data_IF_278985720194
#
_entry.id   IF_278985720194
#
_cell.length_a   1.000
_cell.length_b   1.000
_cell.length_c   1.000
_cell.angle_alpha   90.00
_cell.angle_beta   90.00
_cell.angle_gamma   90.00
#
_symmetry.space_group_name_H-M   'P 1'
#
loop_
_entity.id
_entity.type
_entity.pdbx_description
1 polymer ?
#
# COMPACT_ATOMS: atom_id res chain seq x y z
N UNK A 1 -11.52 -66.81 55.54
CA UNK A 1 -12.16 -66.82 54.04
C UNK A 1 -12.45 -65.61 53.23
N UNK A 2 -11.75 -65.55 52.06
CA UNK A 2 -11.72 -64.19 51.09
C UNK A 2 -13.25 -64.37 50.28
N UNK A 3 -13.66 -62.91 50.41
CA UNK A 3 -13.90 -62.75 48.65
C UNK A 3 -14.19 -60.89 49.23
N UNK A 4 -13.10 -60.78 48.23
CA UNK A 4 -13.60 -58.79 48.10
C UNK A 4 -14.02 -58.42 47.14
N UNK A 5 -15.27 -57.70 47.21
CA UNK A 5 -16.48 -56.54 46.25
C UNK A 5 -15.44 -56.11 46.05
N UNK A 6 -14.57 -56.38 44.83
CA UNK A 6 -13.98 -55.09 43.68
C UNK A 6 -14.81 -53.74 42.68
N UNK A 7 -14.69 -52.87 43.22
CA UNK A 7 -15.48 -51.87 42.57
C UNK A 7 -14.38 -51.41 41.27
N UNK A 8 -15.02 -51.57 40.15
CA UNK A 8 -14.40 -51.51 39.06
C UNK A 8 -14.89 -49.88 38.46
N UNK A 9 -13.85 -49.01 39.00
CA UNK A 9 -14.11 -47.52 38.75
C UNK A 9 -13.46 -47.21 37.39
N UNK A 10 -14.38 -47.31 36.28
CA UNK A 10 -13.83 -47.61 34.65
C UNK A 10 -13.53 -45.80 34.49
N UNK A 11 -12.13 -45.63 34.66
CA UNK A 11 -11.76 -44.35 34.62
C UNK A 11 -12.08 -44.25 33.14
N UNK A 12 -12.61 -43.05 32.18
CA UNK A 12 -12.51 -42.86 31.11
C UNK A 12 -11.67 -41.49 30.90
N UNK A 13 -10.65 -42.10 30.63
CA UNK A 13 -9.62 -40.59 30.63
C UNK A 13 -9.52 -40.28 28.87
N UNK A 14 -10.60 -39.27 28.90
CA UNK A 14 -10.98 -38.52 28.18
C UNK A 14 -9.69 -37.61 27.53
N UNK A 15 -8.95 -37.97 26.50
CA UNK A 15 -7.81 -36.94 26.42
C UNK A 15 -8.16 -36.12 25.08
N UNK A 16 -8.73 -35.08 26.11
CA UNK A 16 -8.85 -34.04 25.24
C UNK A 16 -7.76 -33.08 24.41
N UNK A 17 -7.48 -33.83 23.92
CA UNK A 17 -6.28 -33.04 22.76
C UNK A 17 -7.05 -31.87 22.80
N UNK A 18 -5.91 -30.61 23.76
CA UNK A 18 -6.37 -29.33 23.83
C UNK A 18 -5.59 -28.41 22.26
N UNK A 19 -6.38 -28.77 20.80
CA UNK A 19 -5.20 -27.86 19.91
C UNK A 19 -5.51 -26.63 20.32
N UNK A 20 -4.49 -26.26 20.68
CA UNK A 20 -4.18 -24.80 21.07
C UNK A 20 -4.54 -24.24 20.14
N UNK A 21 -5.12 -23.30 19.59
CA UNK A 21 -5.68 -22.33 19.00
C UNK A 21 -4.87 -21.38 19.17
N UNK A 22 -3.31 -21.58 18.53
CA UNK A 22 -2.32 -20.75 18.38
C UNK A 22 -2.96 -18.95 18.26
N UNK A 23 -3.14 -17.80 19.07
CA UNK A 23 -3.70 -17.24 18.75
C UNK A 23 -3.04 -16.14 17.22
N UNK A 24 -3.82 -16.54 16.10
CA UNK A 24 -3.33 -15.43 15.15
C UNK A 24 -2.79 -13.86 15.23
N UNK A 25 -1.77 -13.90 14.78
CA UNK A 25 -1.26 -12.72 14.95
C UNK A 25 -1.79 -11.75 13.74
N UNK A 26 -2.19 -10.45 14.06
CA UNK A 26 -2.93 -9.18 13.09
C UNK A 26 -1.06 -8.41 12.92
N UNK A 27 -0.88 -8.26 11.76
CA UNK A 27 0.18 -7.07 11.14
C UNK A 27 -0.63 -6.22 10.27
N UNK A 28 -0.68 -5.41 11.04
CA UNK A 28 -1.32 -4.00 10.93
C UNK A 28 0.28 -3.18 10.02
N UNK A 29 0.26 -2.58 8.53
CA UNK A 29 0.61 -1.49 7.94
C UNK A 29 -0.12 -0.60 7.94
N UNK A 30 0.50 0.53 8.65
CA UNK A 30 0.18 2.12 8.64
C UNK A 30 0.57 2.57 7.39
N UNK A 31 -0.25 3.07 6.46
CA UNK A 31 0.32 4.10 5.61
C UNK A 31 0.91 5.31 6.47
N UNK A 32 1.83 6.23 6.38
CA UNK A 32 1.83 7.77 6.44
C UNK A 32 2.00 8.99 5.42
N UNK A 33 1.19 9.48 4.75
CA UNK A 33 1.49 10.67 3.96
C UNK A 33 2.12 11.86 4.63
N UNK A 34 3.01 11.98 4.13
CA UNK A 34 4.02 12.90 4.46
C UNK A 34 4.81 14.04 3.17
N UNK A 35 4.90 15.17 3.53
CA UNK A 35 5.62 16.28 2.66
C UNK A 35 6.87 16.40 3.48
N UNK A 36 8.27 15.37 3.26
CA UNK A 36 9.53 15.80 3.63
C UNK A 36 9.30 14.78 4.68
N UNK A 37 9.30 15.70 6.00
CA UNK A 37 9.53 15.58 7.41
C UNK A 37 7.89 16.18 8.28
N UNK A 38 6.95 16.58 7.16
CA UNK A 38 5.87 17.28 7.54
C UNK A 38 5.00 16.46 7.61
N UNK A 39 3.60 15.71 8.33
CA UNK A 39 2.39 15.24 7.95
C UNK A 39 2.03 15.99 6.65
N UNK A 40 1.36 15.36 5.80
CA UNK A 40 0.64 15.73 4.76
C UNK A 40 -0.75 16.05 5.71
N UNK A 41 -1.35 17.25 4.84
CA UNK A 41 -2.89 17.77 5.57
C UNK A 41 -3.25 18.40 3.90
N UNK A 42 -4.75 18.29 3.83
CA UNK A 42 -5.46 18.54 2.73
C UNK A 42 -5.33 20.25 2.89
N UNK A 43 -5.26 20.61 1.77
CA UNK A 43 -5.23 22.03 1.50
C UNK A 43 -4.02 23.24 2.53
N UNK A 44 -2.81 22.54 2.91
CA UNK A 44 -1.82 22.98 3.34
C UNK A 44 -1.05 23.74 1.96
N UNK A 45 -0.16 24.26 2.66
CA UNK A 45 0.65 24.54 1.38
C UNK A 45 2.25 23.65 1.67
N UNK A 46 3.24 23.23 0.91
CA UNK A 46 4.01 22.78 1.03
C UNK A 46 5.04 23.60 0.12
N UNK A 47 6.50 23.47 -0.12
CA UNK A 47 7.34 24.06 -0.82
C UNK A 47 8.25 22.92 -1.15
N UNK A 48 8.14 22.37 -2.86
CA UNK A 48 9.48 21.22 -3.27
C UNK A 48 10.75 21.91 -3.28
N UNK A 49 11.62 20.99 -3.16
CA UNK A 49 12.99 21.17 -3.27
C UNK A 49 13.68 22.12 -4.01
N UNK A 50 12.53 21.85 -5.57
CA UNK A 50 13.01 22.72 -6.67
C UNK A 50 12.40 24.32 -6.29
N UNK A 51 11.57 24.86 -5.54
CA UNK A 51 11.05 26.32 -4.67
C UNK A 51 9.66 26.16 -5.69
N UNK A 52 9.01 24.78 -5.72
CA UNK A 52 7.62 25.01 -6.23
C UNK A 52 6.36 25.50 -4.77
N UNK A 53 5.92 26.23 -5.08
CA UNK A 53 4.49 25.96 -3.99
C UNK A 53 3.36 24.73 -4.45
N UNK A 54 3.29 24.50 -3.58
CA UNK A 54 2.08 22.74 -3.73
C UNK A 54 0.94 22.95 -2.77
N UNK A 55 0.22 22.92 -3.47
CA UNK A 55 -1.10 22.18 -2.25
C UNK A 55 -2.05 21.32 -2.81
N UNK A 56 -2.71 20.35 -2.20
CA UNK A 56 -2.80 19.17 -2.68
C UNK A 56 -4.67 18.66 -2.12
N UNK A 57 -5.26 18.61 -3.36
CA UNK A 57 -6.83 18.57 -3.29
C UNK A 57 -7.10 16.84 -3.42
N UNK A 58 -6.29 16.01 -3.75
CA UNK A 58 -6.20 14.21 -4.49
C UNK A 58 -5.23 13.61 -3.95
N UNK A 59 -5.10 12.51 -3.23
CA UNK A 59 -3.74 12.01 -3.53
C UNK A 59 -4.36 10.07 -3.13
N UNK A 60 -4.66 9.29 -4.56
CA UNK A 60 -4.84 8.89 -4.07
C UNK A 60 -4.32 7.32 -5.30
N UNK A 61 -3.89 5.94 -4.62
CA UNK A 61 -3.34 5.15 -5.44
C UNK A 61 -3.25 3.25 -5.03
N UNK A 62 -3.34 2.67 -5.54
CA UNK A 62 -3.66 1.41 -5.57
C UNK A 62 -1.93 0.46 -4.87
N UNK A 63 -2.04 -0.36 -3.68
CA UNK A 63 -1.50 -0.62 -3.44
C UNK A 63 -2.09 -2.12 -4.11
N UNK A 64 -1.20 -3.32 -5.13
CA UNK A 64 -1.44 -4.21 -4.83
C UNK A 64 -0.22 -5.41 -4.88
N UNK A 65 -0.77 -6.71 -4.75
CA UNK A 65 0.21 -7.74 -4.50
C UNK A 65 1.07 -7.81 -3.53
N UNK A 66 0.87 -7.54 -2.42
CA UNK A 66 1.82 -7.29 -0.97
C UNK A 66 1.95 -8.53 -0.76
N UNK A 67 3.16 -8.73 -0.32
CA UNK A 67 4.08 -9.81 0.00
C UNK A 67 4.67 -10.06 0.86
N UNK A 68 4.66 -10.04 2.16
CA UNK A 68 6.35 -10.52 3.12
C UNK A 68 7.12 -11.47 2.91
N UNK A 69 8.16 -11.15 2.50
CA UNK A 69 9.48 -12.41 2.69
C UNK A 69 10.22 -12.57 4.40
N UNK A 70 9.91 -13.75 4.45
CA UNK A 70 10.34 -14.08 5.93
C UNK A 70 11.78 -14.44 5.84
N UNK A 71 12.42 -14.64 6.89
CA UNK A 71 14.09 -14.83 7.48
C UNK A 71 14.13 -16.53 6.33
N UNK A 72 13.44 -17.13 5.96
CA UNK A 72 13.51 -18.48 5.82
C UNK A 72 13.37 -18.78 4.10
N UNK A 73 12.97 -17.29 3.69
CA UNK A 73 12.57 -17.32 2.39
C UNK A 73 11.01 -17.58 1.82
N UNK A 74 10.70 -18.31 3.21
CA UNK A 74 9.10 -18.62 2.95
C UNK A 74 8.25 -17.27 2.66
N UNK A 75 7.13 -17.17 1.91
CA UNK A 75 6.30 -15.50 1.27
C UNK A 75 5.50 -15.73 1.62
N UNK A 76 4.41 -14.65 2.47
CA UNK A 76 3.10 -14.74 2.84
C UNK A 76 2.45 -13.63 2.32
N UNK A 77 1.47 -13.79 0.99
CA UNK A 77 0.85 -13.13 0.41
C UNK A 77 -0.81 -12.59 1.12
N UNK A 78 -0.91 -11.47 0.55
CA UNK A 78 -1.98 -10.70 0.82
C UNK A 78 -3.08 -11.57 0.10
N UNK A 79 -4.27 -11.96 1.45
CA UNK A 79 -5.52 -12.28 0.10
C UNK A 79 -6.37 -10.95 -0.68
N UNK A 80 -6.21 -9.94 -0.35
CA UNK A 80 -6.91 -9.08 -1.05
C UNK A 80 -5.84 -8.73 -2.47
N UNK A 81 -6.81 -8.01 -3.37
CA UNK A 81 -6.22 -8.20 -4.78
C UNK A 81 -4.96 -6.90 -4.81
N UNK A 82 -6.12 -5.74 -4.36
CA UNK A 82 -5.60 -4.29 -4.82
C UNK A 82 -6.34 -4.18 -2.64
N UNK A 83 -5.82 -2.74 -2.77
CA UNK A 83 -6.07 -1.43 -1.73
C UNK A 83 -5.82 -0.28 -2.37
N UNK A 84 -7.05 0.38 -2.14
CA UNK A 84 -7.13 1.65 -2.32
C UNK A 84 -7.22 2.27 -1.40
N UNK A 85 -5.80 3.07 -1.71
CA UNK A 85 -5.54 4.29 -0.34
C UNK A 85 -5.71 5.30 -0.70
N UNK A 86 -6.35 6.60 -0.22
CA UNK A 86 -6.59 7.63 0.00
C UNK A 86 -5.69 8.43 0.93
N UNK A 87 -4.61 9.34 0.74
CA UNK A 87 -3.67 10.10 1.26
C UNK A 87 -4.40 11.23 2.78
N UNK A 88 -6.16 11.19 2.30
CA UNK A 88 -6.55 12.10 2.79
C UNK A 88 -7.75 11.30 3.80
N UNK A 89 -8.43 10.36 3.62
CA UNK A 89 -9.38 9.45 4.21
C UNK A 89 -8.74 8.23 5.36
N UNK A 90 -8.66 8.95 7.00
CA UNK A 90 -7.82 7.84 7.70
C UNK A 90 -8.30 6.68 7.62
N UNK A 91 -9.39 6.24 7.07
CA UNK A 91 -9.85 4.48 7.06
C UNK A 91 -9.26 3.71 6.37
N UNK A 92 -8.31 4.20 5.59
CA UNK A 92 -7.47 3.89 4.20
C UNK A 92 -6.00 3.54 4.50
N UNK A 93 -5.39 4.42 5.18
CA UNK A 93 -4.39 4.58 5.96
C UNK A 93 -3.97 3.10 6.88
N UNK A 94 -4.73 2.17 6.85
CA UNK A 94 -4.27 0.91 7.65
C UNK A 94 -4.90 -0.33 6.94
N UNK A 95 -3.74 -0.94 6.76
CA UNK A 95 -4.34 -2.37 6.14
C UNK A 95 -3.83 -3.73 7.12
N UNK A 96 -4.81 -4.41 7.71
CA UNK A 96 -4.74 -5.62 8.63
C UNK A 96 -4.47 -6.74 7.88
N UNK A 97 -3.59 -7.85 8.06
CA UNK A 97 -3.09 -8.75 7.16
C UNK A 97 -2.86 -10.29 8.57
N UNK A 98 -3.74 -11.14 8.53
CA UNK A 98 -3.60 -11.65 8.94
C UNK A 98 -2.47 -13.05 8.83
N UNK A 99 -1.44 -12.93 9.76
CA UNK A 99 -0.43 -14.26 10.23
C UNK A 99 -0.61 -15.20 11.19
N UNK A 100 -0.51 -16.41 10.80
CA UNK A 100 -0.86 -17.56 11.51
C UNK A 100 -0.20 -17.37 12.44
N UNK A 101 0.88 -16.94 13.09
CA UNK A 101 1.67 -17.04 14.31
C UNK A 101 2.64 -15.36 14.74
N UNK A 102 2.48 -15.27 15.60
CA UNK A 102 3.66 -14.03 16.67
C UNK A 102 4.83 -13.98 15.47
N UNK A 103 5.29 -15.50 15.74
CA UNK A 103 6.57 -16.25 15.26
C UNK A 103 7.03 -15.29 13.76
N UNK A 104 5.69 -15.80 12.97
CA UNK A 104 6.28 -14.89 11.48
C UNK A 104 5.98 -13.90 11.55
N UNK A 105 5.40 -13.25 12.22
CA UNK A 105 5.85 -11.56 12.28
C UNK A 105 6.90 -11.07 12.30
N UNK A 106 7.59 -12.03 13.69
CA UNK A 106 8.66 -11.48 14.29
C UNK A 106 9.79 -11.75 12.90
N UNK A 107 9.65 -12.70 11.64
CA UNK A 107 10.24 -13.11 10.70
C UNK A 107 10.66 -12.13 9.61
N UNK A 108 9.25 -11.19 9.67
CA UNK A 108 9.62 -10.28 7.78
C UNK A 108 10.55 -9.51 7.89
N UNK A 109 11.42 -9.62 6.68
CA UNK A 109 12.27 -9.37 6.47
C UNK A 109 12.21 -8.33 5.62
N UNK A 110 11.69 -8.74 4.92
CA UNK A 110 10.78 -7.17 3.31
C UNK A 110 9.71 -7.46 3.18
N UNK A 111 8.93 -6.25 3.04
CA UNK A 111 7.44 -6.17 1.98
C UNK A 111 8.17 -6.10 0.70
N UNK A 112 7.09 -6.59 -0.19
CA UNK A 112 6.98 -6.10 -1.41
C UNK A 112 5.39 -5.57 -2.13
N UNK A 113 5.70 -4.96 -2.87
CA UNK A 113 3.72 -4.73 -3.15
C UNK A 113 4.27 -3.59 -4.88
N UNK A 114 3.00 -3.97 -5.30
CA UNK A 114 2.63 -3.39 -6.98
C UNK A 114 2.52 -1.86 -6.53
N UNK A 115 2.78 -1.05 -6.72
CA UNK A 115 2.38 0.35 -7.08
C UNK A 115 1.11 0.19 -8.64
N UNK A 116 0.14 0.37 -8.25
CA UNK A 116 -0.59 -0.35 -9.11
C UNK A 116 -1.22 -1.14 -9.46
N UNK A 117 -1.74 -1.68 -10.86
CA UNK A 117 -2.91 -2.36 -10.88
C UNK A 117 -1.84 -3.30 -12.08
N UNK A 118 -2.28 -5.02 -12.15
CA UNK A 118 -1.49 -5.44 -13.22
C UNK A 118 -2.31 -5.74 -14.11
N UNK A 119 -1.55 -6.45 -15.57
CA UNK A 119 -2.09 -6.02 -16.81
C UNK A 119 -3.82 -7.43 -16.85
N UNK A 120 -3.05 -8.39 -15.73
CA UNK A 120 -4.52 -9.70 -16.24
C UNK A 120 -5.76 -8.95 -15.46
N UNK A 121 -5.21 -7.80 -14.10
CA UNK A 121 -6.61 -7.59 -13.69
C UNK A 121 -7.07 -6.37 -14.35
N UNK A 122 -6.41 -5.52 -15.20
CA UNK A 122 -7.34 -4.21 -15.79
C UNK A 122 -7.59 -5.40 -17.15
N UNK A 123 -7.14 -6.64 -17.63
CA UNK A 123 -7.84 -6.95 -18.86
C UNK A 123 -9.53 -7.88 -18.49
N UNK A 124 -9.49 -7.85 -17.11
CA UNK A 124 -10.76 -8.24 -16.96
C UNK A 124 -11.65 -7.32 -16.55
N UNK A 125 -11.33 -6.27 -17.05
CA UNK A 125 -12.42 -4.95 -16.46
C UNK A 125 -12.49 -4.11 -15.34
N UNK A 126 -13.56 -3.49 -15.04
CA UNK A 126 -14.19 -2.85 -14.21
C UNK A 126 -14.60 -4.32 -12.90
N UNK A 127 -13.58 -3.70 -11.56
CA UNK A 127 -14.12 -4.74 -10.77
C UNK A 127 -14.70 -4.09 -9.67
N UNK A 128 -15.48 -4.42 -8.60
CA UNK A 128 -16.04 -4.14 -7.49
C UNK A 128 -14.49 -3.88 -6.09
N UNK A 129 -15.51 -3.62 -4.97
CA UNK A 129 -14.76 -3.06 -3.40
C UNK A 129 -13.52 -1.86 -4.19
N UNK A 130 -12.42 -2.36 -3.80
CA UNK A 130 -11.43 -1.54 -3.66
C UNK A 130 -11.26 -0.83 -5.50
N UNK A 131 -11.66 -1.45 -6.45
CA UNK A 131 -11.56 -1.43 -7.78
C UNK A 131 -12.89 -0.65 -8.03
N UNK A 132 -13.77 -0.18 -7.68
CA UNK A 132 -14.74 0.20 -8.12
C UNK A 132 -14.66 1.56 -8.63
N UNK A 133 -15.01 1.48 -10.25
CA UNK A 133 -14.67 2.47 -11.21
C UNK A 133 -15.63 4.08 -10.56
N UNK A 134 -16.29 3.52 -9.66
CA UNK A 134 -17.30 4.68 -9.15
C UNK A 134 -15.94 5.56 -8.00
N UNK A 135 -14.97 5.34 -7.63
CA UNK A 135 -13.96 5.49 -6.55
C UNK A 135 -12.90 6.29 -7.39
N UNK A 136 -13.30 7.15 -8.80
CA UNK A 136 -12.85 7.24 -9.64
C UNK A 136 -11.51 7.11 -9.73
N UNK A 137 -11.25 5.70 -9.92
CA UNK A 137 -9.69 5.49 -10.25
C UNK A 137 -9.15 4.54 -11.48
N UNK A 138 -10.51 4.91 -11.91
CA UNK A 138 -10.46 3.66 -13.60
C UNK A 138 -11.17 5.02 -15.46
N UNK A 139 -10.16 5.28 -16.14
CA UNK A 139 -10.11 5.20 -17.25
C UNK A 139 -11.40 4.96 -17.64
N UNK A 140 -12.94 5.64 -18.24
CA UNK A 140 -13.69 4.78 -19.21
C UNK A 140 -13.42 4.76 -20.32
N UNK A 141 -12.50 5.69 -20.93
CA UNK A 141 -12.14 5.78 -22.45
C UNK A 141 -10.68 5.22 -22.92
N UNK A 142 -10.30 4.71 -22.06
CA UNK A 142 -8.83 3.92 -22.15
C UNK A 142 -9.15 2.68 -21.62
N UNK A 143 -9.96 2.13 -20.62
CA UNK A 143 -10.38 0.97 -20.24
C UNK A 143 -9.23 0.60 -19.18
N UNK A 144 -8.42 1.24 -18.10
CA UNK A 144 -7.50 1.22 -17.39
C UNK A 144 -7.97 1.63 -15.79
N UNK A 145 -6.95 1.12 -15.22
CA UNK A 145 -7.04 1.37 -13.68
C UNK A 145 -5.96 3.06 -13.80
N UNK A 146 -6.09 4.00 -12.83
CA UNK A 146 -5.45 4.82 -12.58
C UNK A 146 -4.36 4.27 -11.07
N UNK A 147 -3.08 3.88 -11.27
CA UNK A 147 -2.37 3.56 -10.20
C UNK A 147 -2.02 4.29 -9.37
N UNK A 148 -1.71 5.87 -9.74
CA UNK A 148 -1.73 6.92 -8.32
C UNK A 148 -2.20 8.02 -9.28
N UNK A 149 -2.83 8.90 -8.80
CA UNK A 149 -3.83 10.32 -8.66
C UNK A 149 -3.00 10.94 -7.94
N UNK A 150 -2.88 12.65 -8.42
CA UNK A 150 -2.13 13.58 -7.64
C UNK A 150 -3.01 14.83 -8.42
N UNK A 151 -3.46 15.55 -7.40
CA UNK A 151 -4.55 16.68 -7.75
C UNK A 151 -4.25 17.82 -6.88
N UNK A 152 -4.38 18.91 -7.09
CA UNK A 152 -3.79 20.28 -6.59
C UNK A 152 -3.34 20.94 -7.26
N UNK A 153 -3.23 22.50 -6.79
CA UNK A 153 -2.71 23.79 -7.21
C UNK A 153 -1.42 23.51 -6.91
N UNK A 154 -0.26 24.97 -7.77
CA UNK A 154 0.47 25.06 -7.84
C UNK A 154 0.82 26.43 -8.42
N UNK A 155 1.03 27.70 -7.92
CA UNK A 155 1.16 29.72 -8.45
C UNK A 155 1.93 29.24 -9.17
N UNK A 156 2.75 28.40 -9.45
CA UNK A 156 4.36 28.28 -10.82
C UNK A 156 3.15 27.22 -11.59
N UNK A 157 2.05 26.82 -11.82
CA UNK A 157 1.24 26.21 -13.27
C UNK A 157 0.62 26.86 -13.58
N UNK A 158 0.86 26.91 -15.05
CA UNK A 158 0.37 27.81 -16.17
C UNK A 158 -1.24 27.17 -16.79
N UNK A 159 -1.54 26.57 -16.08
CA UNK A 159 -3.17 25.67 -16.34
C UNK A 159 -4.57 26.63 -15.68
N UNK A 160 -5.44 26.28 -16.27
CA UNK A 160 -6.39 27.12 -15.70
C UNK A 160 -6.67 26.99 -13.85
N UNK A 161 -6.71 27.79 -13.10
CA UNK A 161 -6.64 27.90 -11.56
C UNK A 161 -5.54 27.38 -11.15
N UNK A 162 -4.98 27.58 -11.87
CA UNK A 162 -2.87 26.93 -11.56
C UNK A 162 -2.74 25.65 -11.07
N UNK A 163 -3.84 24.86 -11.59
CA UNK A 163 -3.91 23.64 -11.22
C UNK A 163 -2.64 22.71 -11.68
N UNK A 164 -2.69 21.33 -11.47
CA UNK A 164 -1.56 20.55 -11.82
C UNK A 164 -2.95 19.05 -11.45
N UNK A 165 -2.51 17.98 -12.57
CA UNK A 165 -3.10 16.79 -12.56
C UNK A 165 -2.36 16.06 -13.04
N UNK A 166 -1.94 14.58 -12.25
CA UNK A 166 -0.61 13.16 -12.44
C UNK A 166 -1.93 11.97 -11.56
N UNK A 167 -2.02 11.59 -13.07
CA UNK A 167 -2.70 10.60 -13.23
C UNK A 167 -2.05 9.08 -13.90
N UNK A 168 -1.14 8.60 -13.08
CA UNK A 168 -0.48 7.57 -13.73
C UNK A 168 -1.23 6.39 -13.79
N UNK A 169 -1.09 5.90 -15.22
CA UNK A 169 -1.82 4.67 -15.15
C UNK A 169 -1.34 4.13 -16.25
N UNK A 170 -1.64 2.58 -16.24
CA UNK A 170 -1.39 2.19 -18.13
C UNK A 170 -0.74 0.74 -17.62
N UNK A 171 -1.63 -0.43 -18.25
CA UNK A 171 -1.16 -1.80 -18.34
C UNK A 171 -0.45 -2.49 -19.29
N UNK A 172 -1.17 -1.96 -20.48
CA UNK A 172 -0.37 -2.42 -21.99
C UNK A 172 1.51 -1.75 -22.31
N UNK A 173 2.09 -3.08 -22.87
CA UNK A 173 3.33 -2.21 -23.78
C UNK A 173 3.06 -1.34 -24.78
N UNK A 174 3.89 -0.40 -24.70
CA UNK A 174 5.08 0.15 -24.28
C UNK A 174 4.99 0.90 -23.05
N UNK A 175 3.90 0.83 -22.54
CA UNK A 175 2.99 2.40 -21.68
C UNK A 175 2.93 1.50 -20.21
N UNK A 176 3.10 0.34 -19.72
CA UNK A 176 3.25 -0.23 -18.48
C UNK A 176 3.64 0.51 -17.02
N UNK A 177 2.79 1.49 -16.71
CA UNK A 177 2.82 2.29 -15.61
C UNK A 177 3.07 1.74 -14.29
N UNK A 178 2.71 0.56 -14.03
CA UNK A 178 2.95 -0.40 -12.52
C UNK A 178 4.09 -0.20 -12.66
N UNK A 179 4.54 -0.12 -11.20
CA UNK A 179 5.87 -0.38 -10.29
C UNK A 179 5.82 -1.08 -9.20
N UNK A 180 6.92 -1.94 -9.57
CA UNK A 180 7.36 -3.04 -8.19
C UNK A 180 8.29 -2.23 -7.12
N UNK A 181 7.92 -2.65 -5.86
CA UNK A 181 8.48 -1.76 -4.62
C UNK A 181 9.06 -2.98 -3.84
N UNK A 182 10.14 -2.87 -3.20
CA UNK A 182 10.89 -4.01 -2.45
C UNK A 182 11.24 -3.13 -1.38
N UNK A 183 11.22 -3.32 -0.12
CA UNK A 183 11.53 -2.52 1.29
C UNK A 183 11.95 -3.53 2.16
N UNK A 184 13.01 -3.41 2.31
CA UNK A 184 13.86 -4.06 3.85
C UNK A 184 13.75 -3.79 4.72
N UNK A 185 13.78 -4.24 6.04
CA UNK A 185 13.47 -4.26 7.35
C UNK A 185 14.54 -4.62 8.20
N UNK A 186 15.13 -3.51 8.38
CA UNK A 186 16.32 -3.89 9.31
C UNK A 186 16.19 -4.09 10.62
N UNK A 187 14.48 -3.95 11.33
CA UNK A 187 14.83 -4.07 12.70
C UNK A 187 13.31 -4.97 12.71
N UNK A 188 13.09 -6.10 14.23
CA UNK A 188 12.14 -6.48 13.52
C UNK A 188 10.89 -5.77 14.30
N UNK A 189 9.80 -5.35 13.85
CA UNK A 189 8.73 -4.64 13.99
C UNK A 189 7.74 -5.51 15.43
N UNK A 190 7.10 -4.64 15.64
CA UNK A 190 6.12 -5.66 17.04
C UNK A 190 4.65 -5.52 16.07
N UNK A 191 3.49 -5.76 16.17
CA UNK A 191 2.33 -5.99 15.72
C UNK A 191 1.82 -4.72 14.05
N UNK A 192 2.92 -3.30 14.82
CA UNK A 192 2.76 -2.50 13.40
C UNK A 192 4.16 -2.00 12.62
N UNK A 193 3.55 -2.01 11.28
CA UNK A 193 4.85 -1.91 10.72
C UNK A 193 4.61 -0.46 9.96
N UNK A 194 5.34 0.76 9.62
CA UNK A 194 4.82 2.29 9.28
C UNK A 194 5.78 2.06 8.03
N UNK A 195 4.34 2.42 6.93
CA UNK A 195 4.94 2.91 5.62
C UNK A 195 5.06 4.13 5.35
N UNK A 196 6.24 4.58 5.08
CA UNK A 196 6.15 5.97 4.92
C UNK A 196 5.77 6.29 3.44
N UNK A 197 4.99 7.45 3.21
CA UNK A 197 4.94 8.17 1.68
C UNK A 197 5.39 9.42 1.41
N UNK A 198 6.58 9.27 1.08
CA UNK A 198 7.36 10.98 1.21
C UNK A 198 6.67 11.52 -0.52
N UNK A 199 6.14 12.45 -0.22
CA UNK A 199 5.29 13.10 -1.50
C UNK A 199 6.44 13.99 -2.38
N UNK A 200 7.71 14.71 -1.68
CA UNK A 200 8.49 15.80 -1.68
C UNK A 200 9.92 15.02 -2.32
N UNK A 201 9.81 13.41 -2.02
CA UNK A 201 10.78 12.76 -2.89
C UNK A 201 10.07 12.15 -4.73
N UNK A 202 8.56 12.46 -4.87
CA UNK A 202 8.14 12.56 -6.33
C UNK A 202 8.46 13.88 -6.49
N UNK A 203 8.00 15.23 -6.32
CA UNK A 203 7.93 16.39 -6.57
C UNK A 203 9.66 16.75 -6.95
N UNK A 204 10.56 16.47 -6.32
CA UNK A 204 11.96 16.81 -6.10
C UNK A 204 12.35 16.57 -7.83
N UNK A 205 11.79 15.95 -8.45
CA UNK A 205 12.09 15.42 -10.21
C UNK A 205 11.24 15.86 -10.76
N UNK A 206 10.03 16.94 -10.20
CA UNK A 206 9.28 17.87 -11.05
C UNK A 206 9.05 19.25 -10.70
N UNK A 207 9.33 19.64 -12.28
CA UNK A 207 8.84 21.44 -12.47
C UNK A 207 7.73 22.14 -12.63
N UNK A 208 6.73 22.75 -11.64
CA UNK A 208 5.42 22.87 -12.02
C UNK A 208 5.60 23.89 -13.19
N UNK A 209 6.22 24.55 -13.30
CA UNK A 209 6.02 25.59 -14.82
C UNK A 209 6.41 25.01 -15.78
N UNK A 210 6.60 23.88 -15.83
CA UNK A 210 6.42 22.89 -17.60
C UNK A 210 6.00 21.70 -17.01
N UNK A 211 5.90 21.25 -16.05
CA UNK A 211 4.99 19.25 -15.88
C UNK A 211 3.90 19.48 -15.24
N UNK A 212 2.58 20.24 -15.96
CA UNK A 212 1.38 19.92 -14.74
C UNK A 212 0.38 18.94 -14.92
N UNK A 213 0.33 18.35 -16.36
CA UNK A 213 -0.61 17.59 -16.55
C UNK A 213 0.04 16.21 -17.15
N UNK A 214 -0.35 14.93 -16.41
CA UNK A 214 -0.51 14.00 -17.44
C UNK A 214 -1.75 13.18 -16.99
N UNK A 215 -2.68 12.78 -17.76
CA UNK A 215 -4.30 12.51 -17.47
C UNK A 215 -4.41 11.03 -18.58
N UNK A 216 -3.39 10.75 -19.16
CA UNK A 216 -3.14 9.06 -19.72
C UNK A 216 -1.73 8.40 -19.92
N UNK A 217 -1.90 6.74 -20.19
CA UNK A 217 -0.77 6.22 -20.54
C UNK A 217 0.16 7.05 -21.35
N UNK A 218 1.42 7.10 -21.41
CA UNK A 218 1.96 7.56 -22.33
C UNK A 218 4.15 7.53 -21.70
N UNK A 219 4.94 8.22 -22.81
CA UNK A 219 6.25 8.60 -22.21
C UNK A 219 6.36 9.35 -20.92
N UNK A 220 5.36 10.48 -20.90
CA UNK A 220 4.98 11.20 -19.84
C UNK A 220 5.02 10.34 -18.21
N UNK A 221 3.98 9.51 -18.59
CA UNK A 221 3.02 8.76 -17.13
C UNK A 221 4.24 7.95 -17.04
N UNK A 222 4.81 7.38 -18.13
CA UNK A 222 6.51 5.96 -17.64
C UNK A 222 7.56 6.97 -16.62
N UNK A 223 8.10 8.21 -17.23
CA UNK A 223 9.10 8.87 -16.91
C UNK A 223 8.20 9.41 -15.00
N UNK A 224 6.85 9.82 -14.97
CA UNK A 224 6.46 9.90 -13.76
C UNK A 224 6.68 8.78 -12.84
N UNK A 225 6.25 7.75 -13.47
CA UNK A 225 5.61 6.20 -12.49
C UNK A 225 7.01 6.07 -12.06
N UNK A 226 8.13 6.09 -13.06
CA UNK A 226 9.87 5.93 -12.47
C UNK A 226 9.97 6.20 -11.08
N UNK A 227 9.76 7.77 -10.76
CA UNK A 227 9.82 8.87 -9.23
C UNK A 227 8.66 8.04 -8.40
N UNK A 228 7.90 7.36 -8.85
CA UNK A 228 6.93 6.76 -7.24
C UNK A 228 7.52 5.82 -6.09
N UNK A 229 8.13 5.00 -6.81
CA UNK A 229 8.76 4.09 -5.37
C UNK A 229 9.57 4.63 -4.43
N UNK A 230 10.19 6.14 -4.93
CA UNK A 230 11.40 6.35 -3.89
C UNK A 230 10.39 7.14 -3.51
N UNK A 231 8.93 7.26 -3.32
CA UNK A 231 8.14 7.69 -1.91
C UNK A 231 8.11 6.77 -0.96
N UNK A 232 8.47 5.41 -0.99
CA UNK A 232 7.65 4.44 0.13
C UNK A 232 9.32 3.92 0.78
N UNK A 233 9.35 4.25 2.26
CA UNK A 233 10.51 3.34 2.92
C UNK A 233 9.56 3.22 4.14
N UNK A 234 10.35 2.36 4.89
CA UNK A 234 9.83 1.86 6.37
C UNK A 234 10.94 2.55 7.37
N UNK A 235 9.70 3.60 8.12
CA UNK A 235 10.38 3.87 9.55
C UNK A 235 9.74 2.97 10.35
N UNK A 236 11.35 2.61 11.25
CA UNK A 236 11.54 1.20 12.19
C UNK A 236 11.19 1.95 13.16
N UNK A 237 11.24 3.27 13.79
CA UNK A 237 11.07 4.12 15.27
C UNK A 237 9.79 4.25 15.34
N UNK A 238 9.38 3.25 15.85
CA UNK A 238 8.46 3.30 17.25
C UNK A 238 8.74 1.68 18.33
N UNK A 239 9.78 2.19 18.61
CA UNK A 239 10.39 1.78 20.16
C UNK A 239 9.71 2.37 21.15
#
# INVERSE_FOLDING_TARGET
MLKSTLFVLFWFAVFAQSFAQGKRSAVELSIAPVFGKAPLVAEKWFVSANGDSLQFDNIRFYLSNIRFELRDGQIVNDSVNAHLIDGFEPSTLRITFPLATKHEAARIKKIHFDLGIDSTTNVSGAQGGDLDPSKGMYWAWQSGYINLKIEGISPQSKNRKQAFQFHLGGYQAPYAALRKVSLPLDQSFGEKLLLQMDLAAFFQNIQMATQVNTMSPGSAAMKLADYTPKMFTIDAQQK
#
